data_IF_283261305229
#
_entry.id   IF_283261305229
#
_cell.length_a   1.000
_cell.length_b   1.000
_cell.length_c   1.000
_cell.angle_alpha   90.00
_cell.angle_beta   90.00
_cell.angle_gamma   90.00
#
_symmetry.space_group_name_H-M   'P 1'
#
loop_
_entity.id
_entity.type
_entity.pdbx_description
1 polymer ?
#
# COMPACT_ATOMS: atom_id res chain seq x y z
N UNK A 1 5.06 -31.43 -14.29
CA UNK A 1 3.69 -32.22 -14.84
C UNK A 1 2.75 -32.88 -13.98
N UNK A 2 3.54 -33.43 -12.97
CA UNK A 2 3.04 -34.38 -11.67
C UNK A 2 2.08 -33.35 -10.66
N UNK A 3 2.14 -32.20 -10.75
CA UNK A 3 1.96 -31.00 -9.98
C UNK A 3 0.37 -30.49 -10.42
N UNK A 4 0.24 -30.60 -11.70
CA UNK A 4 -0.73 -30.37 -12.77
C UNK A 4 -1.80 -31.22 -12.23
N UNK A 5 -1.38 -32.50 -12.70
CA UNK A 5 -2.04 -33.47 -12.71
C UNK A 5 -2.69 -34.04 -11.07
N UNK A 6 -1.77 -33.44 -10.06
CA UNK A 6 -2.75 -33.73 -8.34
C UNK A 6 -3.67 -32.44 -8.19
N UNK A 7 -3.09 -31.48 -8.55
CA UNK A 7 -4.36 -30.15 -9.08
C UNK A 7 -5.07 -30.25 -9.90
N UNK A 8 -5.61 -31.04 -10.88
CA UNK A 8 -6.78 -31.15 -11.62
C UNK A 8 -6.70 -32.74 -11.86
N UNK A 9 -6.53 -33.95 -11.23
CA UNK A 9 -6.67 -34.81 -11.30
C UNK A 9 -8.72 -35.86 -11.34
N UNK A 10 -9.51 -34.55 -11.52
CA UNK A 10 -10.82 -34.80 -12.02
C UNK A 10 -11.21 -34.58 -13.31
N UNK A 11 -10.07 -33.80 -13.91
CA UNK A 11 -10.47 -33.07 -15.34
C UNK A 11 -9.45 -34.40 -16.14
N UNK A 12 -10.10 -34.65 -17.50
CA UNK A 12 -9.75 -35.38 -18.83
C UNK A 12 -8.34 -34.90 -19.38
N UNK A 13 -7.66 -34.10 -19.21
CA UNK A 13 -6.83 -33.20 -19.40
C UNK A 13 -5.21 -33.37 -18.78
N UNK A 14 -5.89 -34.00 -17.57
CA UNK A 14 -4.48 -34.10 -17.12
C UNK A 14 -4.14 -35.55 -15.99
N UNK A 15 -4.97 -36.36 -17.07
CA UNK A 15 -4.73 -37.97 -16.84
C UNK A 15 -3.56 -38.55 -17.10
N UNK A 16 -2.63 -38.20 -18.11
CA UNK A 16 -1.40 -38.26 -18.40
C UNK A 16 -0.55 -37.09 -18.82
N UNK A 17 0.46 -37.28 -19.10
CA UNK A 17 1.93 -36.08 -19.08
C UNK A 17 1.55 -35.72 -20.81
N UNK A 18 1.06 -36.79 -21.40
CA UNK A 18 0.80 -36.14 -23.07
C UNK A 18 -0.12 -35.61 -23.28
N UNK A 19 -1.52 -35.48 -22.61
CA UNK A 19 -2.98 -35.18 -22.39
C UNK A 19 -2.24 -33.47 -22.01
N UNK A 20 -1.61 -33.62 -20.87
CA UNK A 20 -1.18 -31.71 -20.30
C UNK A 20 -0.49 -31.57 -21.61
N UNK A 21 0.74 -32.10 -22.13
CA UNK A 21 1.39 -31.37 -23.12
C UNK A 21 0.48 -31.14 -24.23
N UNK A 22 -0.53 -31.84 -24.86
CA UNK A 22 -1.26 -31.36 -25.79
C UNK A 22 -2.55 -30.48 -25.36
N UNK A 23 -2.87 -30.38 -23.83
CA UNK A 23 -3.46 -29.50 -23.81
C UNK A 23 -3.00 -28.16 -23.25
N UNK A 24 -1.77 -27.89 -23.09
CA UNK A 24 -0.35 -27.12 -22.84
C UNK A 24 -0.39 -25.80 -24.24
N UNK A 25 -0.56 -26.75 -25.72
CA UNK A 25 -0.45 -26.64 -26.64
C UNK A 25 1.27 -27.19 -27.16
N UNK A 26 1.79 -27.73 -26.39
CA UNK A 26 3.02 -28.81 -26.95
C UNK A 26 3.10 -29.45 -28.09
N UNK A 27 3.38 -29.69 -29.24
CA UNK A 27 3.55 -30.53 -30.07
C UNK A 27 4.04 -31.94 -29.71
N UNK A 28 3.59 -33.27 -30.06
CA UNK A 28 3.59 -34.42 -29.86
C UNK A 28 5.53 -34.55 -30.14
N UNK A 29 6.33 -34.53 -29.43
CA UNK A 29 7.86 -35.08 -29.71
C UNK A 29 8.44 -33.69 -30.30
N UNK A 30 8.06 -32.55 -30.01
CA UNK A 30 8.90 -31.68 -29.66
C UNK A 30 8.68 -30.41 -28.90
N UNK A 31 9.88 -29.91 -28.01
CA UNK A 31 9.44 -28.76 -26.91
C UNK A 31 9.14 -27.40 -27.68
N UNK A 32 8.73 -27.56 -28.32
CA UNK A 32 8.21 -26.46 -29.58
C UNK A 32 6.55 -26.03 -29.11
N UNK A 33 6.17 -24.85 -28.69
CA UNK A 33 4.86 -24.45 -28.29
C UNK A 33 4.49 -23.98 -29.78
N UNK A 34 3.01 -24.61 -29.49
CA UNK A 34 1.94 -23.62 -30.73
C UNK A 34 1.45 -22.77 -30.03
N UNK A 35 0.59 -21.95 -31.44
CA UNK A 35 0.81 -20.52 -30.95
C UNK A 35 0.08 -19.96 -29.57
N UNK A 36 0.30 -18.34 -29.33
CA UNK A 36 0.24 -18.10 -27.90
C UNK A 36 -1.32 -18.05 -27.41
N UNK A 37 -1.98 -17.78 -28.39
CA UNK A 37 -3.45 -18.32 -27.92
C UNK A 37 -4.08 -19.33 -27.69
N UNK A 38 -3.68 -20.24 -28.17
CA UNK A 38 -3.66 -22.10 -27.32
C UNK A 38 -3.60 -21.76 -25.82
N UNK A 39 -2.09 -21.52 -25.59
CA UNK A 39 -1.25 -21.14 -24.47
C UNK A 39 -2.57 -20.36 -23.21
N UNK A 40 -2.48 -19.09 -24.04
CA UNK A 40 -3.65 -18.18 -22.92
C UNK A 40 -4.91 -19.11 -22.77
N UNK A 41 -5.55 -19.79 -23.90
CA UNK A 41 -7.10 -20.85 -23.47
C UNK A 41 -6.70 -21.65 -22.71
N UNK A 42 -5.64 -22.05 -22.39
CA UNK A 42 -5.28 -23.11 -21.29
C UNK A 42 -4.85 -22.92 -20.33
N UNK A 43 -4.18 -21.71 -20.26
CA UNK A 43 -3.95 -21.10 -19.05
C UNK A 43 -5.86 -20.72 -18.19
N UNK A 44 -6.49 -19.97 -19.30
CA UNK A 44 -7.41 -19.07 -18.56
C UNK A 44 -8.66 -20.49 -17.92
N UNK A 45 -8.41 -21.98 -18.89
CA UNK A 45 -8.99 -22.83 -18.04
C UNK A 45 -8.58 -23.68 -17.02
N UNK A 46 -6.99 -23.34 -16.43
CA UNK A 46 -6.77 -23.85 -15.51
C UNK A 46 -6.77 -23.13 -14.31
N UNK A 47 -6.85 -21.55 -14.68
CA UNK A 47 -7.17 -20.49 -13.91
C UNK A 47 -9.15 -21.00 -13.46
N UNK A 48 -9.59 -20.98 -13.87
CA UNK A 48 -10.88 -20.83 -13.77
C UNK A 48 -10.92 -22.74 -13.07
N UNK A 49 -10.65 -23.39 -13.30
CA UNK A 49 -10.56 -24.89 -12.60
C UNK A 49 -10.19 -24.57 -11.33
N UNK A 50 -9.70 -23.79 -10.77
CA UNK A 50 -8.83 -23.63 -9.86
C UNK A 50 -9.20 -23.01 -8.95
N UNK A 51 -10.28 -21.89 -9.72
CA UNK A 51 -11.17 -20.92 -8.45
C UNK A 51 -12.40 -22.21 -8.31
N UNK A 52 -13.38 -22.82 -9.42
CA UNK A 52 -14.17 -24.02 -8.53
C UNK A 52 -13.59 -24.87 -7.42
N UNK A 53 -12.37 -25.48 -7.86
CA UNK A 53 -11.84 -25.74 -6.72
C UNK A 53 -11.23 -24.90 -5.65
N UNK A 54 -11.37 -23.60 -5.29
CA UNK A 54 -11.05 -22.88 -4.41
C UNK A 54 -12.15 -22.68 -3.63
N UNK A 55 -13.74 -22.43 -4.62
CA UNK A 55 -14.63 -22.57 -4.24
C UNK A 55 -15.18 -23.57 -3.15
N UNK A 56 -14.83 -24.63 -3.44
CA UNK A 56 -14.86 -25.99 -2.71
C UNK A 56 -14.38 -26.68 -1.06
N UNK A 57 -13.20 -25.85 -1.72
CA UNK A 57 -12.87 -25.70 0.05
C UNK A 57 -12.40 -24.70 0.95
N UNK A 58 -13.11 -24.93 1.78
CA UNK A 58 -13.56 -24.15 3.07
C UNK A 58 -12.61 -23.42 3.55
N UNK A 59 -12.55 -22.09 3.55
CA UNK A 59 -11.28 -20.68 3.66
C UNK A 59 -10.50 -21.25 5.13
N UNK A 60 -9.50 -22.08 4.60
CA UNK A 60 -7.99 -22.69 5.57
C UNK A 60 -7.14 -21.66 6.19
N UNK A 61 -7.85 -21.42 7.38
CA UNK A 61 -7.47 -20.67 8.65
C UNK A 61 -6.93 -19.41 8.54
N UNK A 62 -7.20 -18.47 9.47
CA UNK A 62 -6.82 -16.94 9.89
C UNK A 62 -5.68 -17.42 10.38
N UNK A 63 -4.96 -16.20 9.57
CA UNK A 63 -3.37 -16.20 10.71
C UNK A 63 -3.92 -15.36 11.89
N UNK A 64 -4.16 -15.78 12.98
CA UNK A 64 -3.64 -14.73 14.03
C UNK A 64 -2.28 -14.64 14.77
N UNK A 65 -1.84 -13.76 15.08
CA UNK A 65 -0.36 -13.18 15.45
C UNK A 65 -0.20 -12.55 16.63
N UNK A 66 0.98 -12.58 17.67
CA UNK A 66 0.91 -11.53 18.70
C UNK A 66 2.40 -10.39 18.52
N UNK A 67 2.54 -10.92 17.69
CA UNK A 67 4.35 -10.21 17.39
C UNK A 67 4.67 -10.49 15.86
N UNK A 68 5.55 -9.75 15.64
CA UNK A 68 5.97 -9.42 14.01
C UNK A 68 6.94 -10.25 13.44
N UNK A 69 7.40 -11.15 14.54
CA UNK A 69 8.30 -12.36 14.22
C UNK A 69 7.48 -13.65 13.96
N UNK A 70 6.20 -14.05 14.50
CA UNK A 70 5.65 -15.05 14.31
C UNK A 70 4.91 -14.74 13.12
N UNK A 71 4.22 -13.78 12.64
CA UNK A 71 3.54 -13.11 11.78
C UNK A 71 4.19 -13.51 10.32
N UNK A 72 5.68 -13.15 10.29
CA UNK A 72 6.95 -13.69 9.45
C UNK A 72 7.13 -15.40 9.00
N UNK A 73 7.22 -15.47 10.61
CA UNK A 73 7.39 -17.47 10.38
C UNK A 73 5.92 -18.08 9.17
N UNK A 74 4.84 -17.55 9.75
CA UNK A 74 3.65 -17.90 9.49
C UNK A 74 3.28 -17.63 7.99
N UNK A 75 3.41 -16.54 7.29
CA UNK A 75 3.31 -15.79 6.44
C UNK A 75 4.40 -16.54 5.04
N UNK A 76 5.84 -16.64 5.53
CA UNK A 76 6.93 -17.19 4.67
C UNK A 76 6.96 -18.34 3.69
N UNK A 77 6.12 -19.62 4.06
CA UNK A 77 5.33 -20.42 3.23
C UNK A 77 4.65 -19.82 2.11
N UNK A 78 4.23 -18.58 1.90
CA UNK A 78 3.69 -18.30 1.34
C UNK A 78 3.79 -17.27 0.47
N UNK A 79 4.90 -16.12 1.08
CA UNK A 79 5.18 -14.56 0.96
C UNK A 79 6.69 -14.42 -0.22
N UNK A 80 6.94 -15.91 -0.87
CA UNK A 80 7.70 -15.82 -2.01
C UNK A 80 9.12 -15.46 -1.36
N UNK A 81 9.85 -16.37 -0.35
CA UNK A 81 10.94 -15.22 -0.20
C UNK A 81 11.70 -16.56 0.00
N UNK A 82 12.71 -16.70 -1.48
CA UNK A 82 13.66 -18.01 -2.00
C UNK A 82 14.56 -17.89 -0.82
N UNK A 83 14.67 -17.35 0.60
CA UNK A 83 15.68 -17.30 1.44
C UNK A 83 14.58 -18.42 2.55
N UNK A 84 13.82 -18.91 2.51
CA UNK A 84 12.92 -20.09 3.10
C UNK A 84 12.20 -20.91 2.35
N UNK A 85 12.37 -20.94 1.14
CA UNK A 85 12.26 -22.05 0.01
C UNK A 85 13.10 -23.24 0.55
N UNK A 86 14.10 -22.97 0.38
CA UNK A 86 15.33 -24.41 0.88
C UNK A 86 14.88 -25.46 1.11
N UNK A 87 13.63 -25.89 1.82
CA UNK A 87 13.28 -27.01 2.51
C UNK A 87 11.72 -27.56 2.27
N UNK A 88 11.27 -26.94 1.19
CA UNK A 88 9.94 -27.26 1.09
C UNK A 88 9.78 -28.41 0.79
N UNK A 89 9.27 -29.21 0.96
CA UNK A 89 8.87 -31.05 0.41
C UNK A 89 8.10 -30.79 -1.00
N UNK A 90 8.06 -29.59 -1.37
CA UNK A 90 6.75 -29.31 -2.19
C UNK A 90 7.93 -29.32 -3.82
N UNK A 91 7.43 -29.46 -4.87
CA UNK A 91 8.00 -29.73 -6.00
C UNK A 91 7.53 -28.16 -6.76
N UNK A 92 7.00 -27.34 -6.32
CA UNK A 92 6.55 -26.19 -6.94
C UNK A 92 6.19 -25.28 -5.62
N UNK A 93 6.28 -24.01 -6.19
CA UNK A 93 6.28 -22.62 -5.33
C UNK A 93 5.20 -22.51 -5.27
N UNK A 94 4.70 -22.75 -3.45
CA UNK A 94 3.22 -22.77 -3.09
C UNK A 94 2.43 -21.45 -3.53
N UNK A 95 3.38 -20.33 -3.12
CA UNK A 95 2.57 -18.94 -3.63
C UNK A 95 1.73 -18.39 -4.77
N UNK A 96 2.16 -19.71 -5.87
CA UNK A 96 1.70 -19.39 -7.12
C UNK A 96 -0.09 -19.84 -6.63
N UNK A 97 -0.36 -20.95 -5.70
CA UNK A 97 -2.01 -21.03 -5.38
C UNK A 97 -2.42 -19.63 -4.63
N UNK A 98 -1.65 -19.40 -4.04
CA UNK A 98 -2.41 -18.15 -2.68
C UNK A 98 -3.31 -17.29 -3.58
N UNK A 99 -4.58 -17.37 -3.20
CA UNK A 99 -5.53 -16.15 -3.72
C UNK A 99 -5.55 -14.99 -2.59
N UNK A 100 -5.32 -15.19 -1.67
CA UNK A 100 -5.42 -14.02 -0.56
C UNK A 100 -4.73 -14.16 0.45
N UNK A 101 -3.75 -13.26 1.25
CA UNK A 101 -3.65 -13.44 2.49
C UNK A 101 -4.53 -12.34 3.44
N UNK A 102 -4.89 -13.28 4.39
CA UNK A 102 -6.01 -11.95 5.44
C UNK A 102 -5.17 -12.20 7.01
N UNK A 103 -4.42 -11.15 7.31
CA UNK A 103 -3.70 -11.04 8.76
C UNK A 103 -5.05 -10.19 9.52
N UNK A 104 -4.90 -10.90 10.97
CA UNK A 104 -5.85 -9.85 11.83
C UNK A 104 -4.55 -9.58 13.02
N UNK A 105 -4.92 -8.48 13.03
CA UNK A 105 -4.24 -7.78 14.44
C UNK A 105 -4.82 -6.92 14.96
N UNK A 106 -4.22 -6.19 15.98
CA UNK A 106 -4.55 -5.33 16.98
C UNK A 106 -4.09 -4.02 16.56
N UNK A 107 -3.85 -3.10 15.81
CA UNK A 107 -3.40 -2.11 14.40
C UNK A 107 -3.95 -1.01 15.76
N UNK A 108 -3.51 0.28 15.71
CA UNK A 108 -3.68 1.70 16.25
C UNK A 108 -4.63 2.29 15.64
N UNK A 109 -4.49 2.28 14.15
CA UNK A 109 -5.67 2.38 13.56
C UNK A 109 -6.68 1.90 12.87
N UNK A 110 -8.35 1.90 13.10
CA UNK A 110 -9.33 0.89 12.75
C UNK A 110 -9.31 0.92 10.92
N UNK A 111 -8.20 0.36 10.63
CA UNK A 111 -8.31 0.68 9.04
C UNK A 111 -7.99 -0.93 8.41
N UNK A 112 -8.65 -1.64 7.44
CA UNK A 112 -8.05 -2.68 6.63
C UNK A 112 -7.26 -2.22 5.67
N UNK A 113 -5.75 -3.00 5.33
CA UNK A 113 -4.93 -2.61 4.26
C UNK A 113 -5.02 -3.35 3.51
N UNK A 114 -4.68 -3.25 2.19
CA UNK A 114 -4.77 -4.47 1.29
C UNK A 114 -3.44 -4.16 0.37
N UNK A 115 -2.53 -4.97 0.32
CA UNK A 115 -1.67 -5.05 -0.58
C UNK A 115 -2.41 -5.80 -2.05
N UNK A 116 -2.14 -5.39 -2.88
CA UNK A 116 -2.55 -5.59 -4.53
C UNK A 116 -1.45 -5.98 -5.30
N UNK A 117 -1.68 -7.51 -6.10
CA UNK A 117 -0.52 -7.31 -7.21
C UNK A 117 -0.90 -6.33 -8.23
N UNK A 118 0.35 -6.53 -8.95
CA UNK A 118 0.53 -5.07 -9.83
C UNK A 118 -0.67 -5.09 -10.88
N UNK A 119 -0.95 -4.02 -11.43
CA UNK A 119 -2.41 -3.99 -12.50
C UNK A 119 -1.44 -4.37 -14.04
N UNK A 120 -0.44 -4.96 -14.05
CA UNK A 120 0.26 -5.46 -14.83
C UNK A 120 1.25 -6.47 -15.06
N UNK A 121 0.12 -7.43 -13.93
CA UNK A 121 0.28 -8.70 -14.00
C UNK A 121 -0.25 -9.33 -14.87
N UNK A 122 0.89 -10.69 -15.36
CA UNK A 122 0.47 -11.26 -16.44
C UNK A 122 -1.30 -12.17 -16.66
N UNK A 123 -0.80 -12.87 -15.27
CA UNK A 123 -1.95 -12.93 -14.66
C UNK A 123 -3.48 -12.44 -14.40
N UNK A 124 -4.67 -12.22 -15.69
CA UNK A 124 -5.26 -11.21 -15.85
C UNK A 124 -6.44 -11.97 -14.57
N UNK A 125 -6.53 -12.86 -14.45
CA UNK A 125 -7.91 -12.67 -13.13
C UNK A 125 -7.11 -12.25 -11.88
N UNK A 126 -6.00 -12.26 -11.35
CA UNK A 126 -5.35 -10.94 -10.27
C UNK A 126 -5.30 -10.32 -10.60
N UNK A 127 -4.94 -9.51 -12.02
CA UNK A 127 -5.55 -7.90 -12.00
C UNK A 127 -6.85 -7.79 -12.06
N UNK A 128 -7.74 -8.41 -12.57
CA UNK A 128 -9.15 -8.36 -12.48
C UNK A 128 -9.73 -8.58 -10.82
N UNK A 129 -9.07 -9.16 -10.12
CA UNK A 129 -9.65 -9.12 -9.07
C UNK A 129 -9.04 -7.91 -7.93
N UNK A 130 -7.66 -7.64 -8.22
CA UNK A 130 -6.99 -6.50 -7.81
C UNK A 130 -8.40 -5.32 -8.12
N UNK A 131 -7.99 -5.50 -9.41
CA UNK A 131 -9.28 -3.82 -9.91
C UNK A 131 -10.55 -3.74 -8.99
N UNK A 132 -11.30 -5.16 -8.88
CA UNK A 132 -12.24 -5.01 -7.99
C UNK A 132 -12.52 -4.51 -6.91
N UNK A 133 -11.37 -5.02 -6.07
CA UNK A 133 -11.35 -4.79 -4.80
C UNK A 133 -10.79 -3.33 -4.88
N UNK A 134 -10.15 -2.69 -5.68
CA UNK A 134 -9.85 -1.20 -5.76
C UNK A 134 -10.82 -0.16 -5.78
N UNK A 135 -12.03 -0.92 -6.50
CA UNK A 135 -13.28 -0.51 -6.16
C UNK A 135 -14.26 -0.45 -4.87
N UNK A 136 -14.14 -1.21 -4.11
CA UNK A 136 -14.72 -1.19 -2.86
C UNK A 136 -13.96 -0.25 -2.04
N UNK A 137 -12.74 0.19 -2.49
CA UNK A 137 -11.85 0.82 -1.81
C UNK A 137 -12.26 2.53 -1.55
N UNK A 138 -12.33 2.69 -0.30
CA UNK A 138 -12.45 4.42 -0.15
C UNK A 138 -11.22 5.10 -0.36
N UNK A 139 -9.72 4.96 -0.23
CA UNK A 139 -8.41 5.35 -0.14
C UNK A 139 -7.97 4.14 -1.65
N UNK A 140 -7.39 4.73 -2.33
CA UNK A 140 -6.85 4.35 -3.40
C UNK A 140 -5.57 4.82 -3.05
N UNK A 141 -3.90 4.20 -3.02
CA UNK A 141 -2.97 4.31 -2.64
C UNK A 141 -1.87 4.01 -3.97
N UNK A 142 -1.57 4.53 -4.63
CA UNK A 142 -0.94 4.23 -5.87
C UNK A 142 0.76 4.52 -5.44
N UNK A 143 1.41 3.80 -5.07
CA UNK A 143 2.98 4.07 -5.40
C UNK A 143 3.52 3.61 -6.00
N UNK A 144 4.57 5.07 -6.75
CA UNK A 144 5.40 4.93 -7.90
C UNK A 144 7.01 5.31 -7.47
N UNK A 145 7.67 4.71 -8.24
CA UNK A 145 9.17 5.25 -8.40
C UNK A 145 8.94 7.07 -8.56
N UNK A 146 9.81 7.74 -7.77
CA UNK A 146 9.80 9.58 -8.21
C UNK A 146 10.16 9.69 -9.40
N UNK A 147 11.42 8.63 -9.73
CA UNK A 147 12.01 8.84 -11.22
C UNK A 147 11.21 8.75 -12.64
N UNK A 148 9.92 7.64 -11.83
CA UNK A 148 9.14 7.44 -13.54
C UNK A 148 8.02 8.48 -13.35
N UNK A 149 7.26 8.43 -12.18
CA UNK A 149 5.92 9.44 -11.72
C UNK A 149 5.46 10.38 -12.48
N UNK A 150 6.88 11.54 -13.23
CA UNK A 150 6.29 12.39 -13.96
C UNK A 150 5.79 11.61 -15.78
N UNK A 151 6.49 11.13 -16.32
CA UNK A 151 6.38 10.47 -17.52
C UNK A 151 5.55 8.80 -17.44
N UNK A 152 5.13 8.22 -16.78
CA UNK A 152 4.50 7.04 -16.66
C UNK A 152 3.39 6.62 -17.22
N UNK A 153 2.45 6.32 -18.79
CA UNK A 153 1.56 6.53 -19.18
C UNK A 153 0.74 5.51 -18.21
N UNK A 154 1.24 4.24 -17.68
CA UNK A 154 0.25 3.93 -16.68
C UNK A 154 -0.24 4.34 -15.59
N UNK A 155 0.71 5.43 -14.48
CA UNK A 155 0.17 5.87 -14.13
C UNK A 155 -1.06 6.96 -14.23
N UNK A 156 -0.78 7.59 -15.17
CA UNK A 156 -1.33 8.71 -16.08
C UNK A 156 -2.67 8.23 -16.54
N UNK A 157 -2.77 6.90 -16.80
CA UNK A 157 -3.97 6.25 -17.41
C UNK A 157 -4.67 5.91 -16.05
N UNK A 158 -4.07 5.46 -15.22
CA UNK A 158 -5.25 5.20 -13.60
C UNK A 158 -5.10 6.13 -12.62
N UNK A 159 -4.44 7.43 -13.01
CA UNK A 159 -5.65 8.34 -12.11
C UNK A 159 -6.14 9.00 -12.61
N UNK A 160 -6.46 9.01 -14.27
CA UNK A 160 -7.06 9.75 -15.27
C UNK A 160 -8.77 8.90 -14.65
N UNK A 161 -8.60 7.43 -14.87
CA UNK A 161 -9.76 6.41 -14.63
C UNK A 161 -10.17 7.00 -13.33
N UNK A 162 -9.39 6.92 -11.99
CA UNK A 162 -9.85 7.02 -10.95
C UNK A 162 -10.73 8.17 -10.45
N UNK A 163 -9.65 9.48 -10.71
CA UNK A 163 -9.91 10.80 -10.55
C UNK A 163 -11.41 10.81 -11.19
N UNK A 164 -11.72 10.98 -12.24
CA UNK A 164 -12.53 10.61 -13.41
C UNK A 164 -13.88 10.30 -12.85
N UNK A 165 -13.63 8.97 -12.70
CA UNK A 165 -14.90 8.35 -12.88
C UNK A 165 -15.24 8.04 -11.19
N UNK A 166 -14.68 8.42 -10.32
CA UNK A 166 -14.61 7.89 -8.74
C UNK A 166 -14.06 9.45 -8.05
N UNK A 167 -14.94 10.18 -8.27
CA UNK A 167 -14.70 11.34 -7.52
C UNK A 167 -15.09 11.15 -6.02
N UNK A 168 -15.75 10.53 -4.79
CA UNK A 168 -16.19 10.01 -3.97
C UNK A 168 -14.79 9.14 -3.05
N UNK A 169 -13.60 8.81 -4.19
CA UNK A 169 -13.05 7.86 -3.62
C UNK A 169 -11.26 9.01 -3.43
N UNK A 170 -10.50 8.51 -2.56
CA UNK A 170 -9.46 9.25 -1.84
C UNK A 170 -8.41 8.29 -2.68
N UNK A 171 -7.81 9.38 -3.50
CA UNK A 171 -6.55 8.84 -4.17
C UNK A 171 -5.37 9.70 -3.47
N UNK A 172 -4.17 8.79 -2.88
CA UNK A 172 -2.82 8.93 -2.52
C UNK A 172 -1.68 9.03 -3.12
N UNK A 173 -1.05 9.41 -3.98
CA UNK A 173 -0.12 9.24 -5.02
C UNK A 173 1.58 8.80 -4.00
N UNK A 174 1.70 8.12 -3.52
CA UNK A 174 2.98 7.78 -2.61
C UNK A 174 4.42 7.23 -3.79
N UNK A 175 5.21 8.90 -4.25
CA UNK A 175 6.76 8.68 -4.82
C UNK A 175 7.29 8.20 -3.91
N UNK A 176 7.87 6.64 -3.80
CA UNK A 176 8.84 6.22 -3.38
C UNK A 176 10.49 6.52 -3.92
N UNK A 177 11.02 6.18 -2.98
CA UNK A 177 12.88 6.49 -3.32
C UNK A 177 13.05 8.19 -3.67
N UNK A 178 12.37 8.93 -2.72
CA UNK A 178 12.61 10.26 -2.65
C UNK A 178 13.88 10.71 -2.97
N UNK A 179 14.65 10.46 -1.47
CA UNK A 179 15.97 10.31 -1.78
C UNK A 179 17.20 9.61 -2.24
N UNK A 180 17.15 9.16 -3.79
CA UNK A 180 17.71 8.22 -4.15
C UNK A 180 18.20 9.32 -5.47
N UNK A 181 19.27 8.88 -6.11
CA UNK A 181 19.76 9.37 -7.00
C UNK A 181 20.13 10.89 -7.24
N UNK A 182 19.81 11.53 -6.51
CA UNK A 182 20.08 13.00 -5.86
C UNK A 182 22.00 13.23 -6.55
N UNK A 183 22.00 13.07 -7.73
CA UNK A 183 23.60 13.26 -7.97
C UNK A 183 23.82 15.00 -7.79
N UNK A 184 24.85 15.30 -7.39
CA UNK A 184 25.36 16.83 -7.44
C UNK A 184 25.40 17.78 -8.46
N UNK A 185 25.58 16.31 -9.84
CA UNK A 185 26.11 17.37 -10.98
C UNK A 185 24.46 17.47 -11.75
N UNK A 186 23.58 17.05 -11.38
CA UNK A 186 22.27 17.49 -12.27
C UNK A 186 21.08 18.84 -11.91
N UNK A 187 22.30 19.75 -11.37
CA UNK A 187 21.89 21.07 -11.15
C UNK A 187 20.92 21.90 -12.60
N UNK A 188 20.64 21.38 -13.55
CA UNK A 188 19.80 21.90 -14.33
C UNK A 188 18.30 21.25 -15.01
N UNK A 189 17.99 19.96 -13.90
CA UNK A 189 16.62 19.86 -14.15
C UNK A 189 15.78 20.22 -12.65
N UNK A 190 16.46 21.13 -11.56
CA UNK A 190 15.54 21.48 -10.67
C UNK A 190 15.33 22.83 -10.54
N UNK A 191 14.49 23.63 -9.96
CA UNK A 191 13.74 24.82 -9.99
C UNK A 191 14.13 25.11 -8.51
N UNK A 192 15.30 25.37 -7.84
CA UNK A 192 15.45 25.97 -6.69
C UNK A 192 15.11 27.08 -6.26
N UNK A 193 14.53 27.47 -5.03
CA UNK A 193 14.63 29.14 -4.70
C UNK A 193 15.56 29.40 -4.27
N UNK A 194 15.42 30.97 -4.47
CA UNK A 194 16.58 31.50 -3.99
C UNK A 194 17.53 31.32 -2.14
N UNK A 195 16.75 31.12 -1.80
CA UNK A 195 16.94 30.88 -0.16
C UNK A 195 17.93 29.37 -0.68
N UNK A 196 17.25 28.57 -1.14
CA UNK A 196 18.16 27.28 -1.64
C UNK A 196 19.27 27.35 -2.24
N UNK A 197 19.43 27.93 -3.43
CA UNK A 197 20.49 28.47 -3.55
C UNK A 197 21.42 29.17 -2.80
N UNK A 198 21.48 29.57 -2.26
CA UNK A 198 21.74 30.88 -1.07
C UNK A 198 22.99 29.21 -0.01
N UNK A 199 21.97 28.56 1.05
CA UNK A 199 22.20 27.62 1.01
C UNK A 199 23.19 26.42 0.65
N UNK A 200 22.72 26.28 -0.85
CA UNK A 200 23.71 25.01 -1.15
C UNK A 200 24.96 26.02 -2.03
N UNK A 201 25.01 27.02 -1.82
CA UNK A 201 26.14 27.97 -2.12
C UNK A 201 27.02 28.19 -0.77
N UNK A 202 26.45 28.38 0.03
CA UNK A 202 27.34 28.25 1.88
C UNK A 202 27.19 27.13 2.11
N UNK A 203 26.90 26.16 1.70
CA UNK A 203 27.43 24.56 2.18
C UNK A 203 28.19 24.01 1.59
N UNK A 204 28.75 24.50 0.07
CA UNK A 204 29.58 23.72 -0.75
C UNK A 204 31.00 24.75 0.18
N UNK A 205 31.00 25.85 0.15
CA UNK A 205 32.20 26.78 0.80
C UNK A 205 32.63 26.18 2.20
N UNK A 206 31.65 26.17 2.73
CA UNK A 206 31.97 25.42 3.65
C UNK A 206 32.14 24.21 4.06
N UNK A 207 31.93 23.10 3.53
CA UNK A 207 32.32 21.97 3.14
C UNK A 207 33.99 21.93 2.18
N UNK A 208 34.61 23.20 1.46
CA UNK A 208 36.00 23.10 0.92
C UNK A 208 36.56 23.97 2.18
N UNK A 209 36.34 24.70 3.03
CA UNK A 209 36.86 24.90 4.63
C UNK A 209 37.24 23.91 5.51
N UNK A 210 36.37 23.25 5.59
CA UNK A 210 36.33 21.95 6.35
C UNK A 210 37.46 20.97 6.01
N UNK A 211 37.44 20.89 4.78
CA UNK A 211 37.95 19.71 3.79
C UNK A 211 39.42 19.83 3.84
N UNK A 212 39.79 21.35 3.39
CA UNK A 212 40.94 22.11 3.79
C UNK A 212 41.08 21.83 5.02
N UNK A 213 40.91 22.02 5.93
CA UNK A 213 40.98 21.74 7.78
C UNK A 213 41.75 20.74 7.98
N UNK A 214 40.68 19.78 7.56
CA UNK A 214 40.87 18.31 8.02
C UNK A 214 42.24 18.03 6.76
N UNK A 215 42.31 18.13 5.71
CA UNK A 215 43.95 18.37 4.91
C UNK A 215 45.23 18.50 5.82
N UNK A 216 44.97 19.37 6.86
CA UNK A 216 46.24 19.87 7.67
C UNK A 216 46.77 19.42 8.48
N UNK A 217 45.96 18.64 9.10
CA UNK A 217 46.26 17.52 10.13
C UNK A 217 46.63 16.20 9.43
N UNK A 218 47.79 15.55 10.44
CA UNK A 218 48.79 14.15 9.73
C UNK A 218 47.67 13.27 10.22
N UNK A 219 48.12 12.20 9.76
CA UNK A 219 46.99 10.78 9.99
C UNK A 219 47.19 10.26 11.44
N UNK A 220 47.67 10.94 12.47
CA UNK A 220 48.11 10.65 13.73
C UNK A 220 46.93 11.78 14.57
N UNK A 221 46.69 12.36 13.67
CA UNK A 221 45.07 13.29 14.80
C UNK A 221 43.95 12.69 14.52
N UNK A 222 43.92 11.58 14.81
CA UNK A 222 42.47 11.02 14.30
C UNK A 222 41.63 11.51 14.74
N UNK A 223 41.42 11.90 16.52
CA UNK A 223 40.25 13.02 16.66
C UNK A 223 39.65 14.09 16.15
N UNK A 224 40.79 14.79 15.35
CA UNK A 224 40.22 16.18 14.77
C UNK A 224 39.80 15.56 13.21
N UNK A 225 40.57 14.61 12.67
CA UNK A 225 39.91 14.31 11.23
C UNK A 225 38.89 13.47 11.48
N UNK A 226 39.02 12.61 12.28
CA UNK A 226 36.81 12.08 12.78
C UNK A 226 36.00 13.20 12.75
N UNK A 227 36.54 14.25 13.83
CA UNK A 227 35.34 15.64 13.77
C UNK A 227 35.42 16.47 12.48
N UNK A 228 36.23 16.46 11.56
CA UNK A 228 36.04 17.03 10.29
C UNK A 228 35.13 15.81 9.45
N UNK A 229 35.89 14.99 9.43
CA UNK A 229 34.67 13.73 8.72
C UNK A 229 32.86 14.24 8.95
N UNK A 230 33.16 13.93 10.49
CA UNK A 230 31.43 13.89 11.22
C UNK A 230 30.91 15.29 10.44
N UNK A 231 31.70 16.51 10.56
CA UNK A 231 31.28 17.94 9.96
C UNK A 231 30.98 17.58 8.23
N UNK A 232 31.90 17.24 7.49
CA UNK A 232 31.74 16.78 6.32
C UNK A 232 30.33 16.40 5.76
N UNK A 233 30.05 14.98 6.92
CA UNK A 233 28.90 14.06 6.85
C UNK A 233 27.54 14.74 6.85
N UNK A 234 27.58 16.05 7.78
CA UNK A 234 26.22 16.55 8.12
C UNK A 234 26.27 17.42 7.07
N UNK A 235 27.29 18.14 6.73
CA UNK A 235 26.87 18.71 5.73
C UNK A 235 26.19 18.55 3.94
N UNK A 236 26.69 16.92 3.91
CA UNK A 236 26.43 16.27 2.45
C UNK A 236 24.78 16.11 3.12
N UNK A 237 24.78 16.12 4.04
CA UNK A 237 23.07 15.52 4.74
C UNK A 237 22.14 16.52 4.73
N UNK A 238 22.59 17.70 4.61
CA UNK A 238 21.65 18.89 4.62
C UNK A 238 21.60 19.33 3.27
N UNK A 239 22.91 19.40 2.35
CA UNK A 239 22.89 19.21 0.86
C UNK A 239 21.59 18.18 0.44
N UNK A 240 21.72 16.82 0.25
CA UNK A 240 21.00 15.59 -0.08
C UNK A 240 19.55 16.13 0.23
N UNK A 241 19.59 16.67 1.94
CA UNK A 241 18.25 17.16 2.32
C UNK A 241 17.57 18.46 1.70
N UNK A 242 18.39 19.30 0.94
CA UNK A 242 17.31 20.44 0.28
C UNK A 242 17.28 20.08 -1.33
N UNK A 243 18.07 18.74 -1.72
CA UNK A 243 18.12 18.34 -2.97
C UNK A 243 16.81 17.29 -2.70
N UNK A 244 16.65 17.05 -1.97
CA UNK A 244 15.21 15.61 -2.02
C UNK A 244 13.85 16.56 -1.75
N UNK A 245 14.07 17.70 -1.29
CA UNK A 245 12.90 18.54 -0.91
C UNK A 245 12.68 19.17 -2.05
N UNK A 246 13.28 19.85 -2.81
CA UNK A 246 13.44 20.39 -4.29
C UNK A 246 12.30 19.35 -5.14
N UNK A 247 13.12 18.50 -5.25
CA UNK A 247 12.85 16.97 -6.23
C UNK A 247 11.40 16.93 -6.08
N UNK A 248 10.83 16.53 -4.49
CA UNK A 248 9.43 16.02 -3.84
C UNK A 248 8.74 17.11 -4.60
N UNK A 249 8.77 18.97 -3.88
CA UNK A 249 8.29 19.39 -4.53
C UNK A 249 7.90 19.37 -5.64
N UNK A 250 8.66 19.84 -6.63
CA UNK A 250 8.59 20.03 -8.13
C UNK A 250 7.91 19.42 -8.40
N UNK A 251 7.64 17.54 -8.35
CA UNK A 251 7.62 16.97 -8.88
C UNK A 251 5.81 16.56 -8.21
N UNK A 252 5.27 17.07 -6.91
CA UNK A 252 3.98 16.71 -5.94
C UNK A 252 3.65 17.78 -6.87
N UNK A 253 4.01 19.19 -7.24
CA UNK A 253 3.62 20.47 -7.67
C UNK A 253 3.12 20.07 -9.27
N UNK A 254 3.99 19.11 -9.75
CA UNK A 254 3.73 19.08 -11.30
C UNK A 254 2.46 18.19 -11.35
N UNK A 255 2.24 16.89 -10.50
CA UNK A 255 1.13 15.95 -10.48
C UNK A 255 0.32 16.76 -10.02
N UNK A 256 -0.04 17.69 -8.69
CA UNK A 256 -1.03 18.20 -8.45
C UNK A 256 -1.58 19.05 -9.26
N UNK A 257 -1.00 19.89 -10.14
CA UNK A 257 -1.59 20.63 -11.21
C UNK A 257 -1.81 20.17 -12.67
N UNK A 258 -1.51 18.90 -13.24
CA UNK A 258 -2.05 18.26 -13.99
C UNK A 258 -3.53 17.56 -13.29
N UNK A 259 -3.32 16.88 -12.30
CA UNK A 259 -4.87 16.43 -11.71
C UNK A 259 -5.81 17.75 -11.24
N UNK A 260 -5.78 19.42 -11.06
CA UNK A 260 -5.70 20.17 -10.39
C UNK A 260 -7.35 20.11 -11.68
N UNK A 261 -8.58 20.38 -10.43
CA UNK A 261 -9.74 20.42 -10.86
C UNK A 261 -10.20 18.98 -11.50
N UNK A 262 -9.87 17.93 -11.40
CA UNK A 262 -10.17 16.93 -11.70
C UNK A 262 -10.53 16.39 -10.52
N UNK A 263 -10.23 16.16 -9.40
CA UNK A 263 -10.42 15.38 -8.33
C UNK A 263 -10.07 16.65 -6.90
N UNK A 264 -10.67 17.34 -6.00
CA UNK A 264 -10.11 17.97 -4.44
C UNK A 264 -9.87 17.10 -3.76
N UNK A 265 -10.08 14.87 -3.65
CA UNK A 265 -9.42 13.88 -2.91
C UNK A 265 -8.03 13.47 -3.33
N UNK A 266 -7.30 14.32 -3.94
CA UNK A 266 -6.04 14.19 -5.07
C UNK A 266 -5.05 14.41 -3.51
N UNK A 267 -4.28 13.35 -3.11
CA UNK A 267 -3.15 13.86 -2.55
C UNK A 267 -1.83 13.01 -2.96
N UNK A 268 -0.40 14.00 -3.16
CA UNK A 268 0.59 13.42 -3.44
C UNK A 268 1.66 13.52 -2.09
N UNK A 269 2.51 12.73 -1.69
CA UNK A 269 3.58 13.01 -0.83
C UNK A 269 4.72 11.78 -1.68
N UNK A 270 6.11 12.39 -1.31
CA UNK A 270 7.31 11.62 -1.30
C UNK A 270 7.66 11.57 -0.51
N UNK A 271 8.04 9.99 -0.67
CA UNK A 271 8.69 9.30 0.70
C UNK A 271 9.91 8.52 0.65
N UNK A 272 10.48 8.41 1.20
CA UNK A 272 11.49 7.20 2.38
C UNK A 272 11.65 6.18 3.05
N UNK A 273 11.28 5.31 2.62
CA UNK A 273 10.80 3.85 3.49
C UNK A 273 12.43 3.53 4.06
N UNK A 274 13.23 3.45 3.39
CA UNK A 274 15.08 2.97 3.76
C UNK A 274 15.16 3.87 5.25
N UNK A 275 15.17 4.95 4.92
CA UNK A 275 15.37 6.13 6.00
C UNK A 275 14.80 6.21 7.41
N UNK A 276 13.40 5.66 7.13
CA UNK A 276 13.04 5.64 8.29
C UNK A 276 12.88 4.62 8.97
N UNK A 277 13.03 3.45 8.21
CA UNK A 277 13.59 2.58 8.69
C UNK A 277 14.94 2.59 9.48
N UNK A 278 15.63 2.64 9.07
CA UNK A 278 17.00 3.28 9.69
C UNK A 278 16.69 3.90 10.95
N UNK A 279 15.66 4.96 10.89
CA UNK A 279 15.71 5.89 12.33
C UNK A 279 14.72 4.94 13.08
N UNK A 280 14.03 3.94 13.06
CA UNK A 280 13.48 2.98 13.66
C UNK A 280 14.46 2.29 14.40
N UNK A 281 15.17 1.51 13.86
CA UNK A 281 16.52 0.94 14.19
C UNK A 281 17.31 1.42 14.94
N UNK A 282 17.47 2.51 14.50
CA UNK A 282 18.78 3.46 15.41
C UNK A 282 19.52 3.14 14.62
N UNK A 283 20.55 4.49 14.59
CA UNK A 283 21.93 4.32 13.58
C UNK A 283 23.59 5.32 14.79
N UNK A 284 24.53 4.52 14.36
CA UNK A 284 25.37 5.09 14.91
C UNK A 284 25.84 6.72 14.15
N UNK A 285 26.00 7.55 14.98
CA UNK A 285 25.83 9.14 14.01
C UNK A 285 27.38 9.16 14.03
N UNK A 286 28.16 8.33 14.80
CA UNK A 286 29.64 8.84 14.89
C UNK A 286 30.50 7.50 13.73
N UNK A 287 29.64 6.48 13.23
CA UNK A 287 30.53 5.73 12.39
C UNK A 287 29.82 5.68 11.12
N UNK A 288 28.65 6.17 11.12
CA UNK A 288 28.14 5.91 10.07
C UNK A 288 28.66 7.67 8.58
N UNK A 289 29.63 6.93 7.53
CA UNK A 289 29.65 8.11 6.75
C UNK A 289 28.31 8.62 6.13
N UNK A 290 27.42 8.06 5.93
CA UNK A 290 25.71 8.73 5.25
C UNK A 290 24.72 8.37 6.24
N UNK A 291 24.60 9.60 7.12
CA UNK A 291 23.80 9.87 7.70
C UNK A 291 22.43 9.81 7.07
N UNK A 292 21.01 9.33 7.68
CA UNK A 292 19.83 9.33 6.91
C UNK A 292 19.12 10.18 7.35
N UNK A 293 18.22 11.23 6.08
CA UNK A 293 17.82 12.22 6.78
C UNK A 293 17.21 12.35 7.70
N UNK A 294 16.61 13.34 8.19
CA UNK A 294 15.51 13.56 9.43
C UNK A 294 14.09 12.61 9.19
N UNK A 295 13.63 12.52 10.10
CA UNK A 295 12.21 11.51 10.40
C UNK A 295 11.27 12.32 9.22
N UNK A 296 11.34 13.68 9.79
CA UNK A 296 10.32 14.65 9.06
C UNK A 296 10.48 14.40 7.52
N UNK A 297 11.99 14.43 6.98
CA UNK A 297 12.13 14.58 5.30
C UNK A 297 11.40 12.97 4.77
N UNK A 298 11.65 12.31 5.25
CA UNK A 298 10.72 10.77 4.56
C UNK A 298 9.77 11.01 4.22
N UNK A 299 8.96 11.98 4.66
CA UNK A 299 7.47 12.35 4.90
C UNK A 299 6.23 11.47 5.42
N UNK A 300 7.23 10.02 5.61
CA UNK A 300 6.13 8.67 6.21
C UNK A 300 5.27 9.14 7.64
N UNK A 301 5.68 10.10 8.38
CA UNK A 301 4.62 10.86 9.43
C UNK A 301 3.14 11.71 8.84
N UNK A 302 3.75 12.54 7.74
CA UNK A 302 2.72 13.00 7.15
C UNK A 302 1.74 12.25 6.59
N UNK A 303 2.16 11.15 5.90
CA UNK A 303 1.36 9.86 5.36
C UNK A 303 0.76 9.18 5.92
N UNK A 304 1.41 8.96 7.45
CA UNK A 304 0.04 8.63 7.98
C UNK A 304 -0.68 9.60 8.93
N UNK A 305 -0.52 11.09 9.31
CA UNK A 305 -1.75 11.77 9.74
C UNK A 305 -2.57 11.99 8.33
N UNK A 306 -2.04 12.18 7.22
CA UNK A 306 -2.90 11.51 6.24
C UNK A 306 -4.11 10.36 6.40
N UNK A 307 -3.37 9.38 6.57
CA UNK A 307 -4.06 8.25 6.45
C UNK A 307 -5.11 8.50 7.66
N UNK A 308 -4.95 8.85 8.71
CA UNK A 308 -5.68 8.81 9.77
C UNK A 308 -6.57 10.02 9.56
N UNK A 309 -6.26 11.19 8.99
CA UNK A 309 -7.73 11.65 9.01
C UNK A 309 -8.51 11.19 8.21
N UNK A 310 -8.14 10.29 7.13
CA UNK A 310 -9.14 9.52 6.47
C UNK A 310 -10.29 8.72 7.57
N UNK A 311 -9.67 7.96 8.46
CA UNK A 311 -10.55 6.91 9.43
C UNK A 311 -11.18 8.06 10.42
N UNK A 312 -10.52 9.06 10.70
CA UNK A 312 -11.73 10.20 11.56
C UNK A 312 -12.72 10.93 10.68
N UNK A 313 -12.31 11.40 9.37
CA UNK A 313 -13.91 11.68 8.10
C UNK A 313 -14.60 10.74 8.43
N UNK A 314 -14.36 9.78 7.74
CA UNK A 314 -15.02 8.39 7.99
C UNK A 314 -16.05 8.65 9.49
N UNK A 315 -15.61 8.16 10.53
CA UNK A 315 -16.24 8.31 11.85
C UNK A 315 -16.76 9.83 12.25
N UNK A 316 -16.48 11.14 11.77
CA UNK A 316 -17.33 12.02 11.75
C UNK A 316 -18.38 11.71 11.04
N UNK A 317 -18.83 11.47 9.55
CA UNK A 317 -19.61 11.20 8.50
C UNK A 317 -20.22 9.88 9.21
N UNK A 318 -20.32 9.37 9.77
CA UNK A 318 -20.95 8.13 10.40
C UNK A 318 -21.91 8.57 11.90
N UNK A 319 -21.17 9.58 12.69
CA UNK A 319 -21.73 10.21 13.86
C UNK A 319 -22.78 10.94 13.42
N UNK A 320 -22.33 12.22 11.85
CA UNK A 320 -23.22 12.78 11.48
C UNK A 320 -24.69 12.16 11.08
N UNK A 321 -24.46 11.06 10.53
CA UNK A 321 -25.68 10.33 10.08
C UNK A 321 -26.28 9.42 10.86
N UNK A 322 -25.88 9.12 12.09
CA UNK A 322 -26.55 8.81 13.06
C UNK A 322 -27.28 9.62 14.14
N UNK A 323 -27.19 10.99 13.76
CA UNK A 323 -27.34 12.35 14.43
C UNK A 323 -28.66 12.73 14.02
N UNK A 324 -28.20 13.26 12.48
CA UNK A 324 -29.15 13.47 11.41
C UNK A 324 -30.49 12.43 11.00
N UNK A 325 -29.88 11.34 10.83
CA UNK A 325 -30.97 10.38 10.76
C UNK A 325 -31.64 9.57 11.50
N UNK A 326 -30.77 8.73 12.26
CA UNK A 326 -31.07 7.71 12.95
C UNK A 326 -31.80 8.20 14.38
N UNK A 327 -31.08 9.24 15.33
CA UNK A 327 -31.76 9.42 15.95
C UNK A 327 -33.19 9.74 16.25
N UNK A 328 -33.60 10.79 15.36
CA UNK A 328 -35.06 11.41 14.86
C UNK A 328 -36.14 10.59 14.81
N UNK A 329 -35.36 9.43 13.78
CA UNK A 329 -36.21 7.74 13.79
C UNK A 329 -36.24 7.24 15.23
N UNK A 330 -35.38 7.05 15.77
CA UNK A 330 -35.56 6.34 17.30
C UNK A 330 -36.64 7.47 17.86
N UNK A 331 -36.24 8.43 18.09
CA UNK A 331 -37.03 9.22 18.94
C UNK A 331 -38.75 9.53 18.45
N UNK A 332 -38.69 9.02 17.20
CA UNK A 332 -40.11 8.92 16.39
C UNK A 332 -40.88 7.71 16.77
N UNK A 333 -40.14 6.59 16.88
CA UNK A 333 -40.31 5.13 17.09
C UNK A 333 -40.80 5.36 18.83
N UNK A 334 -39.69 6.13 19.77
CA UNK A 334 -40.33 6.05 20.88
C UNK A 334 -41.78 6.89 21.17
N UNK A 335 -41.92 7.97 20.55
CA UNK A 335 -43.00 8.78 20.69
C UNK A 335 -43.82 7.71 20.41
N UNK A 336 -43.84 6.46 18.84
CA UNK A 336 -45.15 5.84 18.54
C UNK A 336 -45.44 5.34 19.63
N UNK A 337 -44.86 4.33 20.17
CA UNK A 337 -44.68 3.49 21.23
C UNK A 337 -44.83 4.05 22.90
N UNK A 338 -44.97 5.51 22.63
CA UNK A 338 -46.03 5.96 24.03
C UNK A 338 -47.16 6.03 23.68
N UNK A 339 -47.45 6.87 22.19
CA UNK A 339 -48.91 7.05 22.25
C UNK A 339 -49.76 5.51 21.97
N UNK A 340 -49.42 4.77 21.12
CA UNK A 340 -50.29 3.63 21.30
C UNK A 340 -50.35 2.61 22.52
N UNK A 341 -48.91 3.10 23.36
CA UNK A 341 -49.44 2.66 25.03
C UNK A 341 -50.65 3.04 25.26
N UNK A 342 -50.26 4.86 25.28
CA UNK A 342 -51.42 5.36 25.99
C UNK A 342 -52.99 5.19 25.19
N UNK A 343 -52.85 5.12 23.87
CA UNK A 343 -54.55 4.49 23.52
C UNK A 343 -54.96 3.28 23.79
N UNK A 344 -53.73 2.54 24.87
CA UNK A 344 -54.42 0.91 24.80
C UNK A 344 -55.03 1.18 26.10
N UNK A 345 -54.39 2.03 27.09
CA UNK A 345 -54.85 2.38 28.35
C UNK A 345 -56.42 3.59 28.62
N UNK A 346 -56.83 4.54 27.23
CA UNK A 346 -57.62 5.13 27.46
C UNK A 346 -58.79 3.54 26.97
N UNK A 347 -59.17 2.71 26.32
CA UNK A 347 -60.04 1.99 25.98
C UNK A 347 -60.14 0.78 26.84
N UNK A 348 -60.17 1.35 28.52
CA UNK A 348 -61.23 0.02 29.25
C UNK A 348 -61.73 1.03 29.58
N UNK A 349 -63.26 0.93 28.92
CA UNK A 349 -64.43 1.14 28.98
C UNK A 349 -64.66 0.83 30.59
N UNK A 350 -64.77 1.00 31.65
CA UNK A 350 -65.69 0.85 33.22
C UNK A 350 -67.05 0.65 32.47
N UNK A 351 -67.21 -0.82 32.36
CA UNK A 351 -68.83 -1.01 32.41
C UNK A 351 -69.01 -1.94 33.49
N UNK A 352 -69.43 -0.27 34.27
CA UNK A 352 -70.87 -0.13 35.49
C UNK A 352 -71.81 -1.35 35.50
N UNK A 353 -71.64 -2.69 36.23
CA UNK A 353 -72.56 -3.17 36.18
C UNK A 353 -73.25 -2.83 37.37
N UNK A 354 -74.51 -2.29 37.37
CA UNK A 354 -75.67 -2.09 38.04
C UNK A 354 -75.48 -3.41 38.86
N UNK A 355 -75.38 -4.23 40.03
CA UNK A 355 -75.97 -4.58 41.12
C UNK A 355 -76.93 -4.19 41.76
N UNK A 356 -78.30 -4.41 41.16
CA UNK A 356 -79.40 -4.13 42.09
C UNK A 356 -79.13 -5.34 43.46
N UNK A 357 -79.65 -4.85 44.78
CA UNK A 357 -79.50 -5.70 45.83
C UNK A 357 -81.13 -4.79 46.65
N UNK A 358 -81.34 -5.64 47.25
CA UNK A 358 -83.05 -5.76 47.71
C UNK A 358 -82.62 -4.45 49.26
#
# INVERSE_FOLDING_TARGET
MKVLTGLFRSRSEFTSEDAIRTFLGYTTGTSKLQSLEKQRNALRACIEWAEERRLKIPAVSKIHTTNVSELWHKIAPFANDEITTGNTALDFNPTLLVGKIEIFGDFRVRCSIGDCPGLDDIIQDRKTKAERYLEDCKVVIAVEEITRAGDDGFLDWFLQDRCKNRPDQRIIVVLSKGDTGLNSADRTKTSFEEHEIADLDWLARRKEIVGRAKGNYERTHFEERKRYACEIAYIDLEEREIRARERSRHIEDRLRSRYAGISDNFIVRTTSANDYIRHVQGYNRYTANDLPPSVQSTQIPSLIKDLADVANDRAKDHLMRLCGQMLPELFSLVELVRSTIVRRYTTIRYGVHEIVEQ
#
